data_IF_027255530594
#
_entry.id   IF_027255530594
#
_cell.length_a   1.000
_cell.length_b   1.000
_cell.length_c   1.000
_cell.angle_alpha   90.00
_cell.angle_beta   90.00
_cell.angle_gamma   90.00
#
_symmetry.space_group_name_H-M   'P 1'
#
loop_
_entity.id
_entity.type
_entity.pdbx_description
1 polymer ?
#
# COMPACT_ATOMS: atom_id res chain seq x y z
N UNK A 1 30.56 3.51 63.67
CA UNK A 1 30.13 4.71 63.65
C UNK A 1 29.78 5.53 62.86
N UNK A 2 28.64 6.02 61.94
CA UNK A 2 28.01 6.68 61.15
C UNK A 2 28.21 6.52 59.29
N UNK A 3 27.41 6.92 58.89
CA UNK A 3 25.86 7.44 58.78
C UNK A 3 25.65 7.10 57.53
N UNK A 4 24.12 6.54 57.20
CA UNK A 4 23.10 7.19 55.82
C UNK A 4 23.01 8.19 55.53
N UNK A 5 22.89 8.88 54.33
CA UNK A 5 21.89 10.07 53.85
C UNK A 5 21.65 9.94 52.51
N UNK A 6 19.78 9.24 52.76
CA UNK A 6 18.58 9.12 51.45
C UNK A 6 18.28 10.35 51.27
N UNK A 7 18.72 10.97 50.17
CA UNK A 7 18.23 12.32 49.49
C UNK A 7 16.56 12.05 49.36
N UNK A 8 15.45 12.49 49.38
CA UNK A 8 13.46 12.65 48.59
C UNK A 8 13.88 13.94 48.19
N UNK A 9 12.95 13.82 47.30
CA UNK A 9 12.86 15.07 46.49
C UNK A 9 10.89 15.10 46.06
N UNK A 10 10.70 15.85 46.40
CA UNK A 10 9.33 16.12 46.83
C UNK A 10 8.58 16.38 45.43
N UNK A 11 7.55 16.26 44.91
CA UNK A 11 6.53 16.55 43.91
C UNK A 11 5.90 18.14 43.32
N UNK A 12 5.61 18.29 42.27
CA UNK A 12 4.74 19.59 42.03
C UNK A 12 3.69 19.16 40.95
N UNK A 13 2.48 18.77 41.79
CA UNK A 13 1.70 18.49 40.57
C UNK A 13 0.82 20.14 39.78
N UNK A 14 0.68 20.43 39.00
CA UNK A 14 -0.06 21.07 37.94
C UNK A 14 -1.68 20.45 37.41
N UNK A 15 -2.78 20.92 37.73
CA UNK A 15 -3.86 20.50 36.68
C UNK A 15 -4.14 21.30 36.37
N UNK A 16 -4.69 20.82 35.04
CA UNK A 16 -5.26 21.63 33.92
C UNK A 16 -6.50 20.80 33.51
N UNK A 17 -8.06 21.66 34.00
CA UNK A 17 -9.40 20.87 33.62
C UNK A 17 -9.80 21.31 32.17
N UNK A 18 -9.58 20.90 31.25
CA UNK A 18 -10.42 20.47 29.55
C UNK A 18 -11.95 19.96 29.72
N UNK A 19 -12.48 20.87 29.65
CA UNK A 19 -14.17 20.62 29.30
C UNK A 19 -14.20 19.73 28.25
N UNK A 20 -14.53 18.14 28.02
CA UNK A 20 -15.10 17.56 26.43
C UNK A 20 -16.29 17.99 26.27
N UNK A 21 -16.87 18.63 24.95
CA UNK A 21 -18.25 18.65 24.83
C UNK A 21 -18.14 17.33 23.72
N UNK A 22 -18.60 16.31 24.08
CA UNK A 22 -19.00 14.77 23.54
C UNK A 22 -19.86 15.47 22.29
N UNK A 23 -19.32 14.77 20.90
CA UNK A 23 -20.13 14.64 19.56
C UNK A 23 -19.27 12.95 19.96
N UNK A 24 -20.85 11.89 20.03
CA UNK A 24 -20.51 10.52 19.36
C UNK A 24 -20.61 10.48 18.14
N UNK A 25 -19.64 10.93 17.11
CA UNK A 25 -19.09 10.26 15.69
C UNK A 25 -19.62 8.65 15.18
N UNK A 26 -20.79 8.80 14.79
CA UNK A 26 -21.14 7.19 14.13
C UNK A 26 -19.49 6.39 13.45
N UNK A 27 -18.86 5.53 14.26
CA UNK A 27 -17.89 4.75 13.56
C UNK A 27 -18.68 4.46 12.51
N UNK A 28 -18.61 4.98 10.64
CA UNK A 28 -18.32 4.65 10.05
C UNK A 28 -17.53 3.41 9.30
N UNK A 29 -18.09 2.75 9.47
CA UNK A 29 -17.25 1.28 8.33
C UNK A 29 -16.98 2.25 7.27
N UNK A 30 -15.68 2.16 6.90
CA UNK A 30 -15.68 2.88 5.05
C UNK A 30 -16.13 2.53 4.41
N UNK A 31 -16.93 2.42 3.77
CA UNK A 31 -18.07 2.32 2.86
C UNK A 31 -17.09 1.97 1.37
N UNK A 32 -17.47 0.70 0.86
CA UNK A 32 -16.19 0.39 -0.36
C UNK A 32 -16.13 1.59 -1.36
N UNK A 33 -14.80 2.10 -1.56
CA UNK A 33 -14.66 3.16 -2.10
C UNK A 33 -15.06 3.13 -3.67
N UNK A 34 -15.87 3.78 -4.62
CA UNK A 34 -16.64 3.49 -5.95
C UNK A 34 -14.99 2.85 -6.42
N UNK A 35 -15.35 2.35 -6.69
CA UNK A 35 -13.92 1.82 -7.59
C UNK A 35 -14.14 2.24 -9.27
N UNK A 36 -13.41 2.77 -10.17
CA UNK A 36 -13.83 2.99 -11.95
C UNK A 36 -13.82 1.53 -12.08
N UNK A 37 -15.29 1.42 -13.09
CA UNK A 37 -15.58 0.11 -13.17
C UNK A 37 -14.67 -0.10 -14.60
N UNK A 38 -13.79 1.08 -15.35
CA UNK A 38 -13.58 1.58 -16.73
C UNK A 38 -12.57 2.77 -16.75
N UNK A 39 -11.67 2.53 -17.80
CA UNK A 39 -10.80 3.51 -18.09
C UNK A 39 -11.73 4.07 -19.48
N UNK A 40 -12.14 5.40 -18.98
CA UNK A 40 -12.51 6.85 -20.31
C UNK A 40 -11.82 7.57 -20.40
N UNK A 41 -11.55 8.18 -21.47
CA UNK A 41 -11.25 9.37 -21.80
C UNK A 41 -11.21 10.28 -20.49
N UNK A 42 -12.59 10.01 -20.10
CA UNK A 42 -13.13 11.15 -18.74
C UNK A 42 -12.25 10.85 -17.22
N UNK A 43 -12.13 9.86 -17.06
CA UNK A 43 -11.64 9.46 -16.61
C UNK A 43 -9.88 9.87 -16.14
N UNK A 44 -9.44 9.35 -17.30
CA UNK A 44 -8.03 9.80 -17.62
C UNK A 44 -7.87 11.42 -17.16
N UNK A 45 -8.65 11.99 -17.81
CA UNK A 45 -8.20 13.31 -17.55
C UNK A 45 -8.60 13.95 -15.82
N UNK A 46 -9.58 13.25 -15.22
CA UNK A 46 -9.67 13.37 -13.94
C UNK A 46 -8.56 12.77 -13.31
N UNK A 47 -8.63 12.15 -13.40
CA UNK A 47 -6.95 11.85 -12.84
C UNK A 47 -5.64 12.43 -13.00
N UNK A 48 -5.68 12.94 -14.32
CA UNK A 48 -4.56 13.76 -14.90
C UNK A 48 -4.85 15.43 -14.10
N UNK A 49 -6.13 15.74 -13.98
CA UNK A 49 -6.38 16.83 -13.49
C UNK A 49 -6.12 16.64 -11.46
N UNK A 50 -6.36 15.67 -11.06
CA UNK A 50 -5.96 15.75 -9.35
C UNK A 50 -4.30 15.76 -9.65
N UNK A 51 -3.44 15.04 -10.31
CA UNK A 51 -2.11 14.49 -10.33
C UNK A 51 -1.37 16.22 -10.75
N UNK A 52 -2.16 16.88 -11.09
CA UNK A 52 -1.07 17.94 -12.05
C UNK A 52 -1.92 18.93 -11.18
N UNK A 53 -2.51 19.00 -10.01
CA UNK A 53 -3.28 20.01 -8.73
C UNK A 53 -2.12 20.73 -8.37
N UNK A 54 -2.19 21.91 -7.97
CA UNK A 54 -1.28 22.98 -7.07
C UNK A 54 -0.83 22.04 -5.65
N UNK A 55 -1.53 21.58 -5.33
CA UNK A 55 -1.28 21.59 -3.92
C UNK A 55 -0.62 19.75 -4.06
N UNK A 56 -1.01 19.01 -5.12
CA UNK A 56 -0.19 17.57 -5.14
C UNK A 56 1.39 17.89 -6.04
N UNK A 57 1.53 19.16 -6.60
CA UNK A 57 2.93 19.71 -7.54
C UNK A 57 3.61 19.73 -6.26
N UNK A 58 3.47 20.00 -5.13
CA UNK A 58 3.22 20.98 -3.97
C UNK A 58 3.58 19.90 -2.75
N UNK A 59 2.98 18.98 -2.90
CA UNK A 59 3.81 17.51 -2.17
C UNK A 59 4.63 17.14 -2.86
N UNK A 60 4.73 16.72 -4.37
CA UNK A 60 5.46 16.28 -4.99
C UNK A 60 7.00 16.93 -5.37
N UNK A 61 7.09 18.33 -4.47
CA UNK A 61 8.39 19.00 -4.24
C UNK A 61 8.78 18.87 -3.07
N UNK A 62 8.09 18.40 -2.14
CA UNK A 62 8.65 17.66 -0.64
C UNK A 62 8.62 16.23 -0.60
N UNK A 63 8.17 15.44 -1.51
CA UNK A 63 8.64 14.19 -1.92
C UNK A 63 9.74 13.75 -2.44
N UNK A 64 9.99 14.68 -3.42
CA UNK A 64 11.28 14.66 -3.98
C UNK A 64 13.12 15.65 -3.60
N UNK A 65 12.36 16.11 -2.16
CA UNK A 65 13.43 16.77 -1.84
C UNK A 65 13.63 16.01 -0.29
N UNK A 66 12.92 14.87 0.08
CA UNK A 66 13.01 14.71 1.51
C UNK A 66 14.39 13.23 1.51
N UNK A 67 15.04 13.13 0.52
CA UNK A 67 17.01 12.46 0.39
C UNK A 67 17.74 13.59 0.85
N UNK A 68 17.76 14.78 0.13
CA UNK A 68 17.98 16.38 0.24
C UNK A 68 19.04 15.98 -1.06
N UNK A 69 18.69 15.42 -1.99
CA UNK A 69 19.75 15.52 -3.17
C UNK A 69 19.06 16.81 -4.58
N UNK A 70 17.89 17.35 -3.70
CA UNK A 70 17.14 18.86 -4.69
C UNK A 70 16.48 19.00 -3.60
N UNK A 71 16.33 20.69 -3.94
CA UNK A 71 15.94 21.67 -2.63
C UNK A 71 14.49 21.42 -3.04
N UNK A 72 13.45 21.66 -1.99
CA UNK A 72 12.19 21.61 -1.74
C UNK A 72 11.73 22.61 -3.60
N UNK A 73 12.13 24.11 -3.32
CA UNK A 73 11.89 24.68 -4.52
C UNK A 73 12.80 24.88 -5.94
N UNK A 74 13.65 24.03 -5.36
CA UNK A 74 14.17 23.89 -7.29
C UNK A 74 13.63 22.30 -7.63
N UNK A 75 12.93 21.63 -7.34
CA UNK A 75 12.33 20.22 -7.40
C UNK A 75 11.69 20.37 -8.66
N UNK A 76 10.27 21.34 -8.74
CA UNK A 76 9.67 21.65 -10.25
C UNK A 76 9.17 20.67 -10.85
N UNK A 77 8.13 19.76 -9.80
CA UNK A 77 7.40 18.59 -10.43
C UNK A 77 6.99 18.58 -11.66
N UNK A 78 6.84 17.72 -12.46
CA UNK A 78 5.83 18.09 -13.73
C UNK A 78 5.57 16.24 -13.90
N UNK A 79 4.35 16.62 -14.14
CA UNK A 79 3.06 15.43 -14.46
C UNK A 79 3.60 14.89 -16.44
N UNK A 80 4.21 13.66 -16.41
CA UNK A 80 4.47 13.52 -17.93
C UNK A 80 3.37 12.30 -18.25
N UNK A 81 2.97 12.25 -19.34
CA UNK A 81 2.56 11.31 -20.36
C UNK A 81 1.30 11.18 -20.12
N UNK A 82 0.45 10.24 -20.59
CA UNK A 82 -1.04 9.53 -20.09
C UNK A 82 -1.10 8.78 -18.62
N UNK A 83 -1.98 9.08 -17.90
CA UNK A 83 -1.88 8.28 -16.67
C UNK A 83 -2.24 6.83 -17.33
N UNK A 84 -1.91 5.58 -16.61
CA UNK A 84 -2.05 4.26 -17.21
C UNK A 84 -2.77 3.07 -15.94
N UNK A 85 -4.07 2.25 -16.55
CA UNK A 85 -4.67 1.49 -15.11
C UNK A 85 -3.18 0.76 -14.94
N UNK A 86 -3.88 0.78 -13.07
CA UNK A 86 -3.36 0.21 -12.15
C UNK A 86 -4.48 -0.83 -11.80
N UNK A 87 -4.57 -1.95 -12.47
CA UNK A 87 -5.38 -3.40 -11.65
C UNK A 87 -4.57 -4.17 -10.58
N UNK A 88 -5.69 -4.42 -9.61
CA UNK A 88 -5.14 -5.75 -9.01
C UNK A 88 -5.92 -6.90 -9.18
N UNK A 89 -5.44 -8.11 -8.60
CA UNK A 89 -6.23 -9.19 -8.44
C UNK A 89 -7.78 -9.01 -7.59
N UNK A 90 -8.50 -9.34 -8.72
CA UNK A 90 -10.12 -9.19 -8.01
C UNK A 90 -10.84 -10.28 -6.51
N UNK A 91 -11.20 -9.60 -6.35
CA UNK A 91 -11.65 -10.46 -4.50
C UNK A 91 -12.50 -11.21 -5.58
N UNK A 92 -13.30 -10.96 -6.34
CA UNK A 92 -14.60 -11.77 -7.00
C UNK A 92 -14.16 -13.38 -8.01
N UNK A 93 -12.77 -12.92 -8.26
CA UNK A 93 -11.78 -14.17 -9.03
C UNK A 93 -11.62 -15.44 -7.96
N UNK A 94 -11.36 -14.33 -6.97
CA UNK A 94 -10.01 -15.49 -5.68
C UNK A 94 -11.88 -16.16 -5.01
N UNK A 95 -12.96 -15.41 -5.05
CA UNK A 95 -14.17 -15.79 -4.89
C UNK A 95 -14.19 -16.74 -5.69
N UNK A 96 -13.84 -17.06 -6.38
CA UNK A 96 -14.72 -17.57 -7.43
C UNK A 96 -15.95 -17.89 -8.57
N UNK A 97 -16.75 -16.84 -8.22
CA UNK A 97 -17.74 -16.13 -9.02
C UNK A 97 -17.32 -16.26 -10.25
N UNK A 98 -18.12 -16.68 -10.92
CA UNK A 98 -18.96 -17.62 -11.80
C UNK A 98 -18.84 -16.04 -13.51
N UNK A 99 -17.63 -15.51 -14.36
CA UNK A 99 -17.39 -14.45 -15.03
C UNK A 99 -16.54 -13.60 -14.88
N UNK A 100 -16.14 -13.77 -13.59
CA UNK A 100 -15.33 -12.99 -12.66
C UNK A 100 -14.03 -12.27 -13.58
N UNK A 101 -13.81 -11.37 -13.77
CA UNK A 101 -12.20 -10.68 -14.50
C UNK A 101 -11.59 -11.16 -13.38
N UNK A 102 -10.03 -11.68 -13.76
CA UNK A 102 -8.28 -12.03 -13.00
C UNK A 102 -8.38 -10.64 -11.96
N UNK A 103 -8.41 -9.56 -13.02
CA UNK A 103 -8.27 -8.02 -12.33
C UNK A 103 -9.83 -7.29 -12.70
N UNK A 104 -9.33 -6.35 -11.28
CA UNK A 104 -9.92 -5.30 -11.34
C UNK A 104 -9.72 -3.71 -10.92
N UNK A 105 -9.77 -2.65 -11.86
CA UNK A 105 -9.19 -1.48 -11.61
C UNK A 105 -9.61 -1.08 -10.37
N UNK A 106 -8.04 -0.55 -9.85
CA UNK A 106 -8.06 -0.14 -8.74
C UNK A 106 -7.88 1.71 -8.57
N UNK A 107 -6.81 2.13 -9.92
CA UNK A 107 -5.82 3.18 -10.10
C UNK A 107 -6.31 3.84 -11.14
N UNK A 108 -5.68 4.39 -11.52
CA UNK A 108 -5.03 5.31 -12.30
C UNK A 108 -3.51 6.11 -12.09
N UNK A 109 -2.61 5.59 -12.87
CA UNK A 109 -1.01 5.84 -12.52
C UNK A 109 -0.16 6.97 -13.61
N UNK A 110 -0.31 7.96 -13.01
CA UNK A 110 0.40 9.38 -13.43
C UNK A 110 1.79 9.30 -13.17
N UNK A 111 3.17 9.52 -13.97
CA UNK A 111 4.43 9.86 -13.71
C UNK A 111 4.55 11.48 -13.29
N UNK A 112 5.25 11.61 -12.26
CA UNK A 112 6.03 12.58 -11.91
C UNK A 112 7.52 12.76 -12.24
N UNK A 113 8.14 13.27 -12.96
CA UNK A 113 9.67 13.71 -12.99
C UNK A 113 9.76 15.19 -12.32
N UNK A 114 11.10 15.44 -11.39
CA UNK A 114 11.91 16.33 -11.30
C UNK A 114 12.76 16.98 -11.71
N UNK A 115 13.16 18.27 -11.34
CA UNK A 115 14.02 18.95 -12.31
C UNK A 115 15.52 18.26 -12.46
N UNK A 116 15.58 17.51 -11.53
CA UNK A 116 16.97 16.50 -11.61
C UNK A 116 16.73 15.18 -11.98
N UNK A 117 15.39 14.75 -12.43
CA UNK A 117 15.36 13.11 -13.09
C UNK A 117 15.19 12.57 -12.05
N UNK A 118 14.78 12.86 -10.90
CA UNK A 118 14.15 11.81 -10.21
C UNK A 118 12.32 11.26 -10.54
N UNK A 119 11.93 10.35 -10.55
CA UNK A 119 10.89 9.92 -10.91
C UNK A 119 9.60 9.37 -9.45
N UNK A 120 8.74 9.82 -9.75
CA UNK A 120 7.67 8.99 -8.88
C UNK A 120 6.18 8.55 -9.40
N UNK A 121 5.44 7.76 -8.91
CA UNK A 121 4.47 7.18 -9.59
C UNK A 121 3.26 8.01 -8.76
N UNK A 122 2.30 8.47 -9.13
CA UNK A 122 0.96 9.01 -8.47
C UNK A 122 0.01 7.80 -8.58
N UNK A 123 -0.56 7.38 -7.74
CA UNK A 123 -1.68 6.25 -8.10
C UNK A 123 -3.45 7.52 -7.36
N UNK A 124 -4.20 7.91 -8.68
CA UNK A 124 -5.60 8.01 -8.43
C UNK A 124 -6.35 7.40 -8.43
N UNK A 125 -7.46 7.84 -7.39
CA UNK A 125 -8.83 7.10 -7.26
C UNK A 125 -9.90 7.78 -7.40
N UNK A 126 -10.92 7.70 -7.42
CA UNK A 126 -12.16 8.18 -7.04
C UNK A 126 -12.93 8.09 -5.67
N UNK A 127 -12.56 8.71 -4.99
CA UNK A 127 -12.86 8.56 -3.64
C UNK A 127 -14.75 9.51 -3.31
N UNK A 128 -15.07 9.60 -1.74
CA UNK A 128 -16.56 10.30 -1.85
C UNK A 128 -16.46 11.44 -2.12
N UNK A 129 -15.01 12.45 -2.22
CA UNK A 129 -14.22 14.05 -2.55
C UNK A 129 -14.41 14.15 -3.76
N UNK A 130 -14.57 13.16 -4.77
CA UNK A 130 -14.00 13.07 -6.25
C UNK A 130 -12.76 12.32 -6.44
N UNK A 131 -12.28 12.45 -7.59
CA UNK A 131 -10.66 11.75 -7.90
C UNK A 131 -9.83 12.13 -7.39
N UNK A 132 -8.81 11.77 -6.51
CA UNK A 132 -7.97 12.21 -5.19
C UNK A 132 -6.47 11.26 -5.63
N UNK A 133 -5.63 11.60 -5.37
CA UNK A 133 -4.28 11.24 -5.51
C UNK A 133 -3.99 10.83 -4.28
N UNK A 134 -3.97 9.68 -4.05
CA UNK A 134 -3.75 8.55 -2.58
C UNK A 134 -2.81 7.54 -2.32
N UNK A 135 -2.12 7.71 -3.29
CA UNK A 135 -0.73 7.63 -3.13
C UNK A 135 0.10 8.16 -4.08
N UNK A 136 1.86 8.23 -3.14
CA UNK A 136 3.03 8.58 -4.69
C UNK A 136 4.39 7.59 -3.91
N UNK A 137 4.33 7.16 -4.93
CA UNK A 137 5.65 6.09 -4.67
C UNK A 137 6.92 6.26 -5.61
N UNK A 138 8.16 6.13 -5.22
CA UNK A 138 9.30 6.55 -6.10
C UNK A 138 9.19 5.30 -6.91
N UNK A 139 10.09 5.72 -7.92
CA UNK A 139 10.51 4.49 -8.95
C UNK A 139 9.55 4.35 -10.21
N UNK A 140 9.26 3.87 -11.14
CA UNK A 140 8.21 3.83 -12.32
C UNK A 140 7.10 2.12 -12.56
N UNK A 141 7.45 1.43 -11.36
CA UNK A 141 7.31 -0.08 -11.66
C UNK A 141 5.57 -0.13 -12.68
N UNK A 142 4.87 0.53 -12.65
CA UNK A 142 3.59 0.61 -13.04
C UNK A 142 3.43 0.65 -14.52
N UNK A 143 4.77 1.77 -14.95
CA UNK A 143 5.28 2.00 -16.16
C UNK A 143 5.91 0.61 -16.98
N UNK A 144 6.66 0.47 -15.71
CA UNK A 144 8.20 -0.56 -16.52
C UNK A 144 7.27 -1.83 -16.54
N UNK A 145 6.22 -2.18 -15.63
CA UNK A 145 5.14 -3.46 -16.00
C UNK A 145 4.12 -3.53 -16.99
N UNK A 146 3.71 -2.26 -17.49
CA UNK A 146 2.98 -2.02 -18.19
C UNK A 146 3.53 -2.35 -19.61
N UNK A 147 4.84 -1.44 -19.85
CA UNK A 147 5.28 -1.89 -21.06
C UNK A 147 5.67 -3.31 -21.32
N UNK A 148 6.38 -4.31 -20.40
CA UNK A 148 6.85 -5.21 -20.43
C UNK A 148 5.64 -6.52 -20.68
N UNK A 149 4.21 -5.85 -20.44
CA UNK A 149 2.90 -6.86 -20.54
C UNK A 149 2.52 -6.56 -21.66
N UNK A 150 2.89 -5.52 -22.37
CA UNK A 150 2.39 -5.10 -23.39
C UNK A 150 3.16 -5.91 -24.16
N UNK A 151 4.53 -6.26 -24.24
CA UNK A 151 5.53 -7.15 -24.96
C UNK A 151 5.14 -8.34 -25.03
N UNK A 152 5.18 -9.14 -23.63
CA UNK A 152 5.07 -10.37 -23.33
C UNK A 152 3.50 -11.03 -23.89
N UNK A 153 2.84 -9.89 -23.69
CA UNK A 153 1.39 -10.45 -24.15
C UNK A 153 0.49 -9.54 -24.65
N UNK A 154 0.23 -8.91 -25.85
CA UNK A 154 0.01 -7.76 -26.86
C UNK A 154 -1.91 -8.23 -26.38
N UNK A 155 -2.44 -6.79 -25.92
CA UNK A 155 -3.48 -6.97 -25.71
C UNK A 155 -4.43 -7.56 -23.84
N UNK A 156 -3.14 -7.88 -23.47
CA UNK A 156 -3.50 -8.67 -22.05
C UNK A 156 -4.07 -7.05 -21.25
N UNK A 157 -4.32 -8.09 -20.20
CA UNK A 157 -4.28 -7.17 -18.85
C UNK A 157 -3.22 -7.00 -17.91
N UNK A 158 -3.00 -6.09 -17.41
CA UNK A 158 -1.76 -6.31 -16.31
C UNK A 158 -1.86 -6.41 -14.98
N UNK A 159 -1.68 -7.18 -14.02
CA UNK A 159 -1.95 -6.16 -12.81
C UNK A 159 -1.14 -7.25 -11.51
N UNK A 160 -1.73 -5.98 -10.57
CA UNK A 160 -1.00 -7.03 -9.37
C UNK A 160 -1.06 -7.69 -8.43
N UNK A 161 -0.56 -9.25 -7.68
CA UNK A 161 -1.49 -9.74 -6.43
C UNK A 161 -0.77 -8.73 -5.59
N UNK A 162 -0.71 -8.11 -4.93
CA UNK A 162 -0.48 -7.31 -3.74
C UNK A 162 0.16 -8.39 -2.38
N UNK A 163 -0.57 -9.46 -2.33
CA UNK A 163 -0.10 -10.07 -1.21
C UNK A 163 0.96 -10.96 -1.06
N UNK A 164 1.66 -10.78 -2.72
CA UNK A 164 3.30 -11.82 -2.70
C UNK A 164 3.71 -10.68 -3.76
N UNK A 165 3.27 -9.75 -3.75
CA UNK A 165 4.06 -8.31 -4.30
C UNK A 165 4.17 -8.44 -5.91
N UNK A 166 3.60 -9.52 -6.67
CA UNK A 166 3.61 -10.15 -7.71
C UNK A 166 3.40 -9.59 -8.81
N UNK A 167 3.22 -9.28 -10.22
CA UNK A 167 3.05 -8.29 -11.46
C UNK A 167 2.88 -9.76 -12.29
N UNK A 168 1.79 -9.47 -13.17
CA UNK A 168 1.30 -10.79 -14.05
C UNK A 168 0.43 -10.06 -15.31
N UNK A 169 0.61 -10.80 -16.87
CA UNK A 169 -0.25 -10.18 -17.70
C UNK A 169 -1.24 -10.96 -18.26
N UNK A 170 -2.36 -11.03 -17.96
CA UNK A 170 -3.26 -12.06 -18.88
C UNK A 170 -4.51 -11.59 -20.22
N UNK A 171 -4.53 -12.83 -20.82
CA UNK A 171 -4.93 -12.84 -21.59
C UNK A 171 -5.95 -14.20 -22.01
N UNK A 172 -6.69 -14.26 -22.83
CA UNK A 172 -7.66 -15.50 -22.81
C UNK A 172 -7.54 -16.59 -21.64
N UNK A 173 -6.96 -18.02 -21.60
CA UNK A 173 -6.50 -18.63 -20.94
C UNK A 173 -5.46 -18.88 -20.21
N UNK A 174 -4.52 -17.31 -20.29
CA UNK A 174 -3.21 -17.62 -19.70
C UNK A 174 -3.02 -16.25 -19.24
N UNK A 175 -2.09 -16.52 -17.86
CA UNK A 175 -1.24 -15.75 -17.16
C UNK A 175 -0.08 -15.85 -17.07
N UNK A 176 0.52 -15.03 -17.63
CA UNK A 176 2.60 -14.77 -17.67
C UNK A 176 2.93 -13.94 -16.12
N UNK A 177 4.12 -14.34 -15.96
CA UNK A 177 4.78 -13.43 -15.14
C UNK A 177 5.28 -12.25 -15.16
N UNK A 178 5.43 -10.90 -14.40
CA UNK A 178 6.44 -9.87 -15.12
C UNK A 178 7.73 -9.51 -14.12
N UNK A 179 7.65 -10.21 -13.11
CA UNK A 179 8.64 -10.51 -11.98
C UNK A 179 8.67 -11.72 -11.26
N UNK A 180 9.95 -11.70 -10.77
CA UNK A 180 10.68 -12.57 -9.89
C UNK A 180 9.24 -13.03 -9.27
N UNK A 181 8.24 -12.52 -8.79
CA UNK A 181 7.80 -13.11 -7.37
C UNK A 181 6.35 -13.80 -8.18
N UNK A 182 5.73 -13.22 -9.36
CA UNK A 182 5.06 -14.14 -10.45
C UNK A 182 5.90 -15.74 -10.47
N UNK A 183 7.36 -14.99 -10.96
CA UNK A 183 7.93 -16.57 -11.42
C UNK A 183 7.83 -17.60 -10.39
N UNK A 184 8.24 -17.22 -9.01
CA UNK A 184 7.98 -18.04 -8.30
C UNK A 184 6.70 -18.62 -7.66
N UNK A 185 5.55 -17.63 -7.86
CA UNK A 185 3.83 -18.00 -7.79
C UNK A 185 3.86 -19.10 -8.84
N UNK A 186 3.91 -18.83 -10.20
CA UNK A 186 3.57 -19.64 -11.70
C UNK A 186 4.24 -20.23 -12.60
N UNK A 187 5.69 -20.01 -11.99
CA UNK A 187 7.09 -20.80 -12.89
C UNK A 187 6.84 -19.98 -14.23
N UNK A 188 8.22 -19.73 -14.78
CA UNK A 188 8.98 -18.89 -15.74
C UNK A 188 7.87 -18.78 -17.03
N UNK A 189 7.13 -20.02 -17.39
CA UNK A 189 6.21 -20.25 -18.33
C UNK A 189 5.01 -19.32 -18.32
N UNK A 190 5.02 -19.06 -17.07
CA UNK A 190 3.48 -18.58 -16.43
C UNK A 190 2.43 -20.14 -15.91
N UNK A 191 1.32 -19.62 -16.61
CA UNK A 191 0.21 -20.83 -16.14
C UNK A 191 -1.38 -20.68 -16.81
N UNK A 192 -2.10 -21.47 -16.81
CA UNK A 192 -3.36 -21.38 -17.19
C UNK A 192 -4.22 -20.23 -16.21
N UNK A 193 -5.54 -20.15 -16.90
CA UNK A 193 -6.62 -18.65 -16.03
C UNK A 193 -6.67 -19.84 -14.66
N UNK A 194 -7.32 -20.82 -15.32
CA UNK A 194 -8.14 -21.55 -14.69
C UNK A 194 -6.78 -22.34 -13.37
N UNK A 195 -5.85 -22.77 -13.72
CA UNK A 195 -4.67 -22.76 -12.58
C UNK A 195 -4.57 -21.74 -11.56
N UNK A 196 -4.10 -20.82 -12.44
CA UNK A 196 -4.16 -19.41 -11.41
C UNK A 196 -5.37 -19.30 -10.65
N UNK A 197 -6.31 -19.07 -11.07
CA UNK A 197 -7.97 -19.20 -10.06
C UNK A 197 -7.84 -20.15 -9.00
N UNK A 198 -7.36 -21.35 -9.27
CA UNK A 198 -7.01 -22.44 -8.46
C UNK A 198 -5.87 -22.15 -7.22
N UNK A 199 -5.27 -21.53 -7.35
CA UNK A 199 -3.75 -21.21 -6.66
C UNK A 199 -4.47 -19.64 -6.00
N UNK A 200 -4.76 -18.81 -6.19
CA UNK A 200 -5.43 -17.33 -5.57
C UNK A 200 -6.24 -17.96 -4.89
N UNK A 201 -7.72 -18.76 -4.69
CA UNK A 201 -8.93 -19.06 -4.09
C UNK A 201 -8.50 -20.19 -3.27
N UNK A 202 -7.39 -20.79 -3.32
CA UNK A 202 -6.66 -21.64 -1.88
C UNK A 202 -6.26 -20.56 -1.02
N UNK A 203 -5.08 -20.02 -1.75
CA UNK A 203 -4.31 -19.06 -1.09
C UNK A 203 -5.36 -17.96 -0.24
N UNK A 204 -6.23 -17.44 -0.70
CA UNK A 204 -7.29 -16.44 -0.44
C UNK A 204 -8.29 -16.28 0.09
N UNK A 205 -9.10 -17.75 -0.73
CA UNK A 205 -10.72 -17.27 -0.58
C UNK A 205 -11.28 -17.55 0.62
N UNK A 206 -10.97 -18.52 1.77
CA UNK A 206 -11.50 -18.01 2.65
C UNK A 206 -10.44 -17.20 4.06
N UNK A 207 -10.38 -15.75 3.00
CA UNK A 207 -9.93 -14.66 3.74
C UNK A 207 -10.59 -13.08 3.61
N UNK A 208 -11.66 -13.68 2.82
CA UNK A 208 -12.29 -12.37 1.63
C UNK A 208 -13.16 -11.58 2.71
N UNK A 209 -13.68 -10.79 2.69
CA UNK A 209 -15.06 -10.41 3.60
C UNK A 209 -16.03 -11.05 3.61
N UNK A 210 -17.14 -11.33 4.47
CA UNK A 210 -17.85 -12.58 4.23
C UNK A 210 -17.26 -13.94 4.68
N UNK A 211 -16.09 -14.21 4.49
CA UNK A 211 -15.38 -15.29 5.08
C UNK A 211 -15.88 -15.70 6.39
N UNK A 212 -15.61 -17.18 6.71
CA UNK A 212 -15.10 -18.06 8.35
C UNK A 212 -14.01 -17.10 8.35
N UNK A 213 -13.29 -16.42 8.43
CA UNK A 213 -11.74 -15.69 8.67
C UNK A 213 -12.35 -14.49 8.73
N UNK A 214 -13.02 -14.16 8.25
CA UNK A 214 -13.30 -12.59 8.28
C UNK A 214 -14.09 -11.97 9.53
N UNK A 215 -15.54 -13.39 9.83
CA UNK A 215 -16.29 -13.68 10.43
C UNK A 215 -15.97 -14.20 11.92
N UNK A 216 -14.19 -14.66 11.67
CA UNK A 216 -13.46 -14.80 12.90
C UNK A 216 -12.57 -13.39 13.66
N UNK A 217 -13.12 -12.74 12.82
CA UNK A 217 -12.05 -11.02 13.60
C UNK A 217 -11.33 -10.73 12.98
N UNK A 218 -10.37 -12.05 11.87
CA UNK A 218 -9.30 -12.29 11.65
C UNK A 218 -8.59 -11.07 10.78
N UNK A 219 -9.79 -10.53 9.82
CA UNK A 219 -9.94 -9.88 8.15
C UNK A 219 -9.61 -8.51 9.05
N UNK A 220 -9.23 -7.45 9.72
CA UNK A 220 -8.44 -6.83 10.27
C UNK A 220 -7.07 -7.27 10.60
N UNK A 221 -5.98 -6.63 10.91
CA UNK A 221 -4.81 -6.85 11.56
C UNK A 221 -5.38 -6.16 12.78
N UNK A 222 -4.71 -6.86 14.17
CA UNK A 222 -5.18 -6.97 15.32
C UNK A 222 -6.73 -8.19 15.91
N UNK A 223 -6.01 -9.17 16.18
CA UNK A 223 -7.33 -10.16 16.30
C UNK A 223 -6.31 -10.01 18.05
N UNK A 224 -7.45 -8.90 18.53
CA UNK A 224 -7.13 -9.30 20.16
C UNK A 224 -7.69 -10.51 20.73
N UNK A 225 -6.49 -11.04 20.95
CA UNK A 225 -6.89 -12.75 22.00
C UNK A 225 -7.61 -12.48 23.06
N UNK A 226 -8.71 -12.67 22.96
CA UNK A 226 -9.71 -12.91 24.40
C UNK A 226 -9.03 -14.34 25.13
N UNK A 227 -9.12 -14.15 26.73
CA UNK A 227 -9.54 -14.69 27.53
C UNK A 227 -8.93 -14.52 29.09
N UNK A 228 -9.98 -13.62 29.77
CA UNK A 228 -10.24 -13.63 30.59
C UNK A 228 -9.58 -14.47 31.78
N UNK A 229 -8.89 -13.57 33.33
CA UNK A 229 -9.49 -14.14 34.33
C UNK A 229 -9.11 -12.75 35.51
N UNK A 230 -9.93 -11.98 35.57
CA UNK A 230 -10.23 -11.83 37.13
C UNK A 230 -9.76 -10.12 37.60
N UNK A 231 -11.09 -9.97 38.18
CA UNK A 231 -11.24 -8.47 38.49
C UNK A 231 -10.77 -7.26 38.04
N UNK A 232 -11.59 -6.13 38.78
CA UNK A 232 -11.92 -5.13 37.92
C UNK A 232 -11.60 -3.71 37.86
N UNK A 233 -10.81 -2.99 37.43
CA UNK A 233 -10.27 -1.74 37.06
C UNK A 233 -10.57 -1.04 35.88
N UNK A 234 -11.22 0.26 36.46
CA UNK A 234 -11.83 1.03 35.04
C UNK A 234 -11.36 1.65 34.17
N UNK A 235 -11.35 1.77 33.09
CA UNK A 235 -11.49 1.91 31.64
C UNK A 235 -10.76 3.28 31.46
N UNK A 236 -9.60 3.62 30.67
CA UNK A 236 -8.77 4.75 30.50
C UNK A 236 -8.17 4.50 29.62
N UNK A 237 -8.67 5.35 27.93
CA UNK A 237 -8.27 4.87 26.80
C UNK A 237 -6.30 5.26 26.79
N UNK A 238 -5.86 3.99 26.15
CA UNK A 238 -4.61 4.48 25.47
C UNK A 238 -4.96 5.55 23.98
N UNK A 239 -4.47 6.53 24.35
CA UNK A 239 -4.02 7.79 23.57
C UNK A 239 -3.10 7.76 22.53
N UNK A 240 -3.38 7.45 21.08
CA UNK A 240 -2.41 7.09 20.60
C UNK A 240 -1.24 8.65 20.35
N UNK A 241 -0.20 8.83 20.36
CA UNK A 241 0.57 9.61 20.55
C UNK A 241 2.07 9.24 20.35
N UNK A 242 2.06 9.00 18.99
CA UNK A 242 3.94 9.19 18.64
C UNK A 242 4.83 8.43 20.03
N UNK A 243 5.71 7.46 19.22
CA UNK A 243 7.02 7.16 19.99
C UNK A 243 8.03 6.99 18.35
N UNK A 244 8.60 8.24 18.13
CA UNK A 244 9.98 7.93 17.16
C UNK A 244 10.63 6.35 17.74
N UNK A 245 11.16 5.98 16.46
CA UNK A 245 12.34 4.58 16.70
C UNK A 245 12.59 4.32 15.87
N UNK A 246 13.85 4.78 15.47
CA UNK A 246 14.74 4.26 14.57
C UNK A 246 14.84 2.62 14.48
N UNK A 247 14.83 2.17 13.15
CA UNK A 247 15.53 1.27 13.21
C UNK A 247 16.04 0.40 12.34
N UNK A 248 17.81 0.77 12.30
CA UNK A 248 19.09 0.69 11.50
C UNK A 248 19.18 -0.76 10.49
N UNK A 249 19.30 -0.54 9.54
CA UNK A 249 20.17 -1.13 8.31
C UNK A 249 20.42 -2.48 9.06
N UNK A 250 20.53 -3.56 9.09
CA UNK A 250 21.45 -4.62 9.65
C UNK A 250 21.84 -4.76 8.34
N UNK A 251 23.21 -4.41 7.65
CA UNK A 251 23.55 -4.39 7.19
C UNK A 251 24.35 -5.90 7.39
N UNK A 252 23.65 -7.38 6.81
CA UNK A 252 24.54 -8.54 7.21
C UNK A 252 26.04 -8.49 5.97
N UNK A 253 27.02 -8.62 6.33
CA UNK A 253 28.18 -8.54 6.12
C UNK A 253 28.16 -10.07 5.74
N UNK A 254 28.38 -10.57 4.61
CA UNK A 254 28.88 -11.87 4.18
C UNK A 254 30.64 -11.92 4.12
N UNK A 255 30.81 -12.63 5.30
CA UNK A 255 32.16 -12.30 5.62
C UNK A 255 32.76 -13.53 4.26
N UNK A 256 33.20 -12.91 3.63
CA UNK A 256 34.56 -13.83 2.64
C UNK A 256 35.68 -14.31 3.21
N UNK A 257 35.99 -15.49 3.84
CA UNK A 257 37.00 -16.00 4.03
C UNK A 257 38.04 -15.98 2.92
N UNK A 258 38.95 -15.06 2.76
CA UNK A 258 40.16 -15.38 2.34
C UNK A 258 40.74 -16.02 2.91
N UNK A 259 41.81 -17.53 2.26
CA UNK A 259 42.49 -18.34 3.09
C UNK A 259 43.87 -17.61 2.04
N UNK A 260 44.70 -17.23 2.73
CA UNK A 260 45.93 -17.19 2.75
C UNK A 260 46.66 -18.46 2.82
N UNK A 261 46.86 -18.62 1.45
CA UNK A 261 48.04 -19.50 1.16
C UNK A 261 49.69 -19.27 0.63
N UNK A 262 50.38 -18.85 1.89
CA UNK A 262 52.05 -19.04 1.32
C UNK A 262 52.27 -20.42 1.58
#
# INVERSE_FOLDING_TARGET
MTAMSKRVSVAVLAASAVAVIGVAAPQASAAPVPQPQSVTAETRAAAAQAAGAPDTLATLSRFFAREGKVAMDAARPRIEGEAIPVSYLSPDFVAGKAGASVARLEFLASKAVSSDGQQAVLWTARTGAGWQVVNIATGDDEFRYAQMGAAKLPGGTVFREPQIDAWYVARGGRVLPLDEDAERAVGAGGTSLAAYRSRVTRAYGDKLPGSAYAEGGMAGGYSAAADDAGAPVAAGAVAGGLALGALGVVAVRRARRGRTVV
#
